data_IF_881722890532
#
_entry.id   IF_881722890532
#
_cell.length_a   1.000
_cell.length_b   1.000
_cell.length_c   1.000
_cell.angle_alpha   90.00
_cell.angle_beta   90.00
_cell.angle_gamma   90.00
#
_symmetry.space_group_name_H-M   'P 1'
#
loop_
_entity.id
_entity.type
_entity.pdbx_description
1 polymer ?
#
# COMPACT_ATOMS: atom_id res chain seq x y z
N UNK A 1 -19.94 -14.11 5.89
CA UNK A 1 -19.05 -13.73 6.06
C UNK A 1 -19.14 -11.88 6.69
N UNK A 2 -17.83 -11.31 7.30
CA UNK A 2 -17.58 -10.59 7.46
C UNK A 2 -17.01 -9.37 6.15
N UNK A 3 -17.58 -8.29 5.42
CA UNK A 3 -16.73 -7.77 4.28
C UNK A 3 -15.36 -7.78 4.31
N UNK A 4 -14.90 -7.66 3.04
CA UNK A 4 -13.43 -7.68 2.62
C UNK A 4 -12.76 -6.02 3.54
N UNK A 5 -11.52 -5.97 3.77
CA UNK A 5 -11.49 -4.71 4.53
C UNK A 5 -11.15 -3.67 3.28
N UNK A 6 -10.92 -2.12 3.44
CA UNK A 6 -11.40 -1.70 2.32
C UNK A 6 -9.77 -0.87 1.66
N UNK A 7 -8.71 -1.48 3.23
CA UNK A 7 -7.28 -1.00 2.91
C UNK A 7 -6.56 -2.15 3.44
N UNK A 8 -5.63 -2.70 2.78
CA UNK A 8 -4.42 -3.26 3.53
C UNK A 8 -3.10 -2.76 3.36
N UNK A 9 -2.73 -2.29 4.16
CA UNK A 9 -0.94 -2.48 4.57
C UNK A 9 0.15 -3.21 5.43
N UNK A 10 0.94 -3.38 3.90
CA UNK A 10 2.18 -4.25 4.47
C UNK A 10 3.54 -3.59 4.25
N UNK A 11 4.09 -3.71 5.96
CA UNK A 11 5.02 -3.24 6.15
C UNK A 11 6.52 -4.36 5.75
N UNK A 12 7.21 -3.36 4.92
CA UNK A 12 8.62 -4.55 4.53
C UNK A 12 9.40 -4.84 5.61
N UNK A 13 9.95 -5.72 5.80
CA UNK A 13 11.21 -5.92 6.44
C UNK A 13 12.37 -7.02 6.00
N UNK A 14 13.73 -6.85 6.64
CA UNK A 14 14.48 -7.39 5.66
C UNK A 14 14.37 -9.03 5.64
N UNK A 15 13.72 -9.72 6.41
CA UNK A 15 13.13 -11.36 6.35
C UNK A 15 12.23 -11.67 5.37
N UNK A 16 11.31 -10.28 5.24
CA UNK A 16 10.35 -10.73 3.60
C UNK A 16 10.93 -10.28 2.58
N UNK A 17 11.88 -9.78 2.65
CA UNK A 17 12.32 -9.31 0.92
C UNK A 17 12.19 -9.73 -0.20
N UNK A 18 11.76 -11.08 -0.70
CA UNK A 18 12.16 -11.96 -1.94
C UNK A 18 10.90 -12.52 -2.35
N UNK A 19 10.08 -12.77 -2.34
CA UNK A 19 8.75 -13.80 -2.20
C UNK A 19 7.38 -13.71 -2.06
N UNK A 20 7.23 -12.78 -0.96
CA UNK A 20 5.47 -12.91 -0.68
C UNK A 20 4.60 -11.64 -1.11
N UNK A 21 5.26 -10.84 -1.66
CA UNK A 21 4.67 -9.83 -1.73
C UNK A 21 4.00 -9.64 -3.34
N UNK A 22 4.56 -10.97 -4.56
CA UNK A 22 3.50 -11.42 -5.64
C UNK A 22 2.51 -12.00 -5.71
N UNK A 23 2.72 -12.62 -4.51
CA UNK A 23 1.65 -13.79 -4.05
C UNK A 23 0.74 -12.89 -3.50
N UNK A 24 0.79 -12.13 -2.49
CA UNK A 24 -0.18 -10.94 -1.53
C UNK A 24 -1.16 -10.44 -2.48
N UNK A 25 -0.67 -9.65 -3.36
CA UNK A 25 -1.71 -8.51 -4.63
C UNK A 25 -2.21 -9.39 -5.09
N UNK A 26 -2.02 -10.38 -5.42
CA UNK A 26 -3.39 -10.93 -6.74
C UNK A 26 -4.00 -11.87 -5.65
N UNK A 27 -4.18 -12.29 -4.38
CA UNK A 27 -5.02 -12.37 -3.01
C UNK A 27 -5.89 -10.78 -3.01
N UNK A 28 -5.46 -10.07 -2.84
CA UNK A 28 -5.93 -8.95 -2.53
C UNK A 28 -6.89 -8.66 -3.70
N UNK A 29 -6.45 -8.62 -4.75
CA UNK A 29 -7.35 -8.29 -6.06
C UNK A 29 -8.31 -9.34 -6.18
N UNK A 30 -8.73 -10.71 -6.31
CA UNK A 30 -9.41 -11.57 -6.20
C UNK A 30 -10.22 -10.97 -5.10
N UNK A 31 -10.08 -10.48 -3.70
CA UNK A 31 -11.13 -9.91 -2.70
C UNK A 31 -10.89 -8.68 -2.86
N UNK A 32 -11.09 -8.11 -3.94
CA UNK A 32 -11.83 -6.63 -4.44
C UNK A 32 -11.52 -5.63 -3.34
N UNK A 33 -10.23 -5.80 -2.83
CA UNK A 33 -9.62 -4.89 -1.83
C UNK A 33 -9.29 -3.49 -2.69
N UNK A 34 -10.03 -2.67 -2.53
CA UNK A 34 -10.03 -1.40 -3.25
C UNK A 34 -8.63 -0.52 -3.45
N UNK A 35 -7.63 -0.51 -2.08
CA UNK A 35 -6.38 0.00 -1.88
C UNK A 35 -5.66 -1.09 -0.98
N UNK A 36 -4.25 -0.92 -1.84
CA UNK A 36 -3.47 -1.57 -0.80
C UNK A 36 -1.95 -1.39 -0.64
N UNK A 37 -1.21 -1.64 0.34
CA UNK A 37 0.14 -0.34 0.41
C UNK A 37 1.02 -1.10 0.45
N UNK A 38 1.89 -1.02 0.18
CA UNK A 38 3.11 -1.27 0.55
C UNK A 38 4.15 -0.03 1.57
N UNK A 39 4.28 -0.15 2.68
CA UNK A 39 5.86 0.90 3.42
C UNK A 39 6.95 0.05 3.46
N UNK A 40 7.97 0.62 2.62
CA UNK A 40 9.38 0.11 2.68
C UNK A 40 10.36 1.09 3.39
N UNK A 41 10.60 0.51 4.16
CA UNK A 41 11.67 1.40 5.10
C UNK A 41 12.87 1.16 4.67
N UNK A 42 13.53 -0.01 3.72
CA UNK A 42 14.50 -0.02 3.60
C UNK A 42 14.68 0.65 2.08
N UNK A 43 13.98 1.06 1.39
CA UNK A 43 13.36 2.16 0.49
C UNK A 43 13.10 3.26 0.29
N UNK A 44 12.93 3.71 1.70
CA UNK A 44 12.09 4.84 2.05
C UNK A 44 11.28 5.25 1.32
N UNK A 45 10.02 4.42 1.08
CA UNK A 45 8.96 4.74 -0.20
C UNK A 45 7.89 4.25 0.44
N UNK A 46 6.58 4.67 0.15
CA UNK A 46 5.40 3.99 0.02
C UNK A 46 4.46 3.76 -1.12
N UNK A 47 4.35 2.61 -1.80
CA UNK A 47 3.85 2.64 -2.59
C UNK A 47 1.97 2.05 -2.26
N UNK A 48 1.15 3.05 -3.49
CA UNK A 48 -0.10 2.97 -3.40
C UNK A 48 -0.27 2.06 -4.45
N UNK A 49 -1.57 0.65 -4.40
CA UNK A 49 -1.75 0.06 -4.98
C UNK A 49 -3.50 0.45 -4.84
N UNK A 50 -4.26 0.95 -6.24
CA UNK A 50 -5.46 1.19 -6.74
C UNK A 50 -6.19 -0.22 -7.56
N UNK A 51 -6.99 -0.54 -7.39
CA UNK A 51 -7.62 -1.99 -7.75
C UNK A 51 -8.69 -1.26 -8.87
N UNK A 52 -8.73 -1.83 -10.12
CA UNK A 52 -9.14 -1.23 -11.19
C UNK A 52 -8.96 -2.12 -12.33
N UNK A 53 -10.16 -2.66 -12.53
CA UNK A 53 -10.24 -3.75 -13.25
C UNK A 53 -9.54 -5.13 -13.19
N UNK A 54 -9.69 -5.64 -11.85
CA UNK A 54 -8.96 -6.95 -11.65
C UNK A 54 -7.65 -7.03 -11.22
N UNK A 55 -7.28 -5.60 -11.23
CA UNK A 55 -5.50 -5.61 -10.97
C UNK A 55 -5.35 -4.27 -10.69
N UNK A 56 -4.11 -4.06 -10.12
CA UNK A 56 -3.98 -2.73 -9.11
C UNK A 56 -3.16 -1.93 -10.16
N UNK A 57 -2.79 -0.83 -10.26
CA UNK A 57 -2.67 -0.17 -10.62
C UNK A 57 -1.39 1.48 -9.45
N UNK A 58 0.21 1.33 -9.45
CA UNK A 58 0.40 1.25 -8.37
C UNK A 58 0.96 3.02 -8.24
N UNK A 59 1.52 3.53 -7.69
CA UNK A 59 2.36 4.81 -7.48
C UNK A 59 2.91 4.76 -6.51
N UNK A 60 4.01 5.35 -6.45
CA UNK A 60 4.92 5.20 -5.12
C UNK A 60 5.13 6.61 -4.75
N UNK A 61 5.06 6.98 -3.18
CA UNK A 61 5.63 8.38 -3.01
C UNK A 61 6.96 8.30 -2.09
N UNK A 62 7.38 9.38 -1.91
CA UNK A 62 8.93 9.26 -1.45
C UNK A 62 9.11 10.49 -0.88
N UNK A 63 9.64 11.07 0.41
CA UNK A 63 9.61 12.27 1.23
C UNK A 63 8.56 12.74 1.63
N UNK A 64 8.46 14.43 1.30
CA UNK A 64 7.54 15.26 1.19
C UNK A 64 6.06 14.76 0.54
N UNK A 65 6.54 13.67 -0.50
CA UNK A 65 5.04 13.66 -1.79
C UNK A 65 4.15 12.96 -0.63
N UNK A 66 2.62 13.62 -0.90
CA UNK A 66 1.69 13.74 -0.23
C UNK A 66 0.83 12.29 -0.73
N UNK A 67 0.47 11.53 -0.03
CA UNK A 67 -0.35 9.99 -0.26
C UNK A 67 -1.58 10.70 -0.51
N UNK A 68 -1.63 10.38 -2.04
CA UNK A 68 -3.25 10.50 -2.27
C UNK A 68 -3.95 9.22 -2.40
N UNK A 69 -4.83 8.94 -1.55
CA UNK A 69 -5.85 8.12 -1.17
C UNK A 69 -7.23 8.25 -2.00
N UNK A 70 -6.98 7.40 -2.72
CA UNK A 70 -9.15 7.51 -3.24
C UNK A 70 -9.94 6.60 -1.92
N UNK A 71 -9.59 6.05 -1.17
CA UNK A 71 -10.48 5.96 -0.20
C UNK A 71 -10.17 6.58 1.19
N UNK A 72 -9.38 7.34 1.02
CA UNK A 72 -8.84 7.93 1.88
C UNK A 72 -8.57 9.51 1.22
N UNK A 73 -9.75 10.38 0.62
CA UNK A 73 -9.22 11.62 0.25
C UNK A 73 -8.83 12.81 0.83
N UNK A 74 -9.24 12.75 2.22
CA UNK A 74 -8.78 14.03 3.35
C UNK A 74 -8.00 13.34 3.92
N UNK A 75 -6.91 12.27 3.63
CA UNK A 75 -6.05 11.82 4.72
C UNK A 75 -4.24 12.91 4.00
N UNK A 76 -4.31 13.70 5.18
CA UNK A 76 -3.18 14.53 5.34
C UNK A 76 -1.29 14.15 5.59
N UNK A 77 -1.10 12.77 4.60
CA UNK A 77 0.01 12.32 5.05
C UNK A 77 0.75 12.61 4.29
N UNK A 78 2.45 13.09 4.29
CA UNK A 78 3.24 12.47 3.34
C UNK A 78 4.36 11.03 4.03
N UNK A 79 4.95 10.71 3.10
CA UNK A 79 5.43 8.84 2.43
C UNK A 79 6.48 8.85 3.96
N UNK A 80 7.13 10.30 4.33
CA UNK A 80 7.99 10.64 5.43
C UNK A 80 7.78 10.48 6.66
N UNK A 81 6.11 11.56 6.85
CA UNK A 81 5.51 11.09 8.27
C UNK A 81 4.37 9.56 7.97
N UNK A 82 4.86 8.89 6.94
CA UNK A 82 4.11 7.25 7.45
C UNK A 82 5.39 6.24 7.90
N UNK A 83 6.44 7.14 6.98
CA UNK A 83 7.90 6.06 7.53
C UNK A 83 8.45 6.28 8.49
N UNK A 84 8.13 7.54 9.49
CA UNK A 84 8.12 7.84 10.37
C UNK A 84 7.96 7.27 11.74
N UNK A 85 8.47 6.24 12.33
CA UNK A 85 7.48 5.75 13.81
C UNK A 85 8.47 6.62 14.71
N UNK A 86 7.95 7.58 15.55
CA UNK A 86 8.36 8.27 16.60
C UNK A 86 7.47 7.79 17.05
#
# INVERSE_FOLDING_TARGET
SDPPPILVVEVVSESTQDTDYRSKRSEYAVLDIPEYWIVDPLQEQVTLGTLESGFYNTVSYRGDDRINSTVFPNLALTATQILNTR
#
